data_IF_521497213641
#
_entry.id   IF_521497213641
#
_cell.length_a   1.000
_cell.length_b   1.000
_cell.length_c   1.000
_cell.angle_alpha   90.00
_cell.angle_beta   90.00
_cell.angle_gamma   90.00
#
_symmetry.space_group_name_H-M   'P 1'
#
loop_
_entity.id
_entity.type
_entity.pdbx_description
1 polymer ?
#
# COMPACT_ATOMS: atom_id res chain seq x y z
N UNK A 1 29.71 -41.30 70.51
CA UNK A 1 30.36 -40.25 69.64
C UNK A 1 29.49 -40.24 68.82
N UNK A 2 29.08 -38.70 69.04
CA UNK A 2 27.57 -37.90 68.03
C UNK A 2 28.22 -37.47 66.74
N UNK A 3 27.71 -37.58 66.36
CA UNK A 3 27.47 -37.14 64.96
C UNK A 3 27.01 -35.89 64.20
N UNK A 4 27.33 -34.94 64.62
CA UNK A 4 26.22 -33.64 63.88
C UNK A 4 25.73 -33.83 62.52
N UNK A 5 24.52 -33.93 61.89
CA UNK A 5 23.42 -33.42 60.85
C UNK A 5 23.62 -31.86 60.18
N UNK A 6 24.40 -31.88 59.34
CA UNK A 6 24.63 -30.73 58.77
C UNK A 6 23.21 -30.35 57.93
N UNK A 7 22.39 -29.71 58.12
CA UNK A 7 21.22 -29.21 57.79
C UNK A 7 21.41 -28.73 56.30
N UNK A 8 21.46 -28.86 55.00
CA UNK A 8 21.63 -27.79 53.42
C UNK A 8 20.05 -27.40 53.56
N UNK A 9 20.53 -25.83 53.86
CA UNK A 9 19.19 -24.97 54.03
C UNK A 9 19.04 -24.81 52.03
N UNK A 10 18.25 -25.82 51.45
CA UNK A 10 18.03 -25.19 49.81
C UNK A 10 16.92 -24.23 49.47
N UNK A 11 17.59 -23.14 48.88
CA UNK A 11 16.88 -21.42 48.90
C UNK A 11 16.62 -22.37 47.26
N UNK A 12 14.99 -21.93 47.38
CA UNK A 12 14.11 -21.71 46.35
C UNK A 12 14.89 -20.52 44.94
N UNK A 13 15.31 -20.72 44.14
CA UNK A 13 15.59 -20.36 42.64
C UNK A 13 14.28 -19.26 42.12
N UNK A 14 13.57 -18.22 42.35
CA UNK A 14 12.49 -17.65 42.40
C UNK A 14 12.95 -17.22 40.36
N UNK A 15 12.59 -18.27 39.64
CA UNK A 15 12.80 -17.65 38.08
C UNK A 15 11.54 -16.71 37.84
N UNK A 16 11.77 -15.54 37.73
CA UNK A 16 10.53 -14.35 37.15
C UNK A 16 10.75 -14.56 35.45
N UNK A 17 9.87 -15.69 35.27
CA UNK A 17 9.37 -16.09 33.81
C UNK A 17 8.91 -14.06 33.69
N UNK A 18 9.82 -13.36 32.89
CA UNK A 18 9.44 -11.90 32.13
C UNK A 18 8.53 -12.38 30.84
N UNK A 19 7.17 -12.65 30.98
CA UNK A 19 6.17 -12.77 29.91
C UNK A 19 6.43 -11.98 29.06
N UNK A 20 7.26 -11.82 28.41
CA UNK A 20 6.99 -10.84 27.03
C UNK A 20 5.93 -10.61 26.30
N UNK A 21 5.04 -9.76 26.56
CA UNK A 21 3.76 -9.11 25.81
C UNK A 21 4.02 -9.11 24.48
N UNK A 22 3.69 -9.89 22.99
CA UNK A 22 3.63 -10.01 21.82
C UNK A 22 3.18 -8.44 21.54
N UNK A 23 4.35 -7.73 21.84
CA UNK A 23 4.04 -5.93 20.93
C UNK A 23 3.08 -6.40 20.02
N UNK A 24 1.98 -5.75 20.38
CA UNK A 24 0.68 -5.68 19.33
C UNK A 24 1.28 -5.18 18.41
N UNK A 25 1.04 -5.04 17.13
CA UNK A 25 1.39 -4.47 15.57
C UNK A 25 0.39 -2.90 15.40
N UNK A 26 1.21 -1.83 15.83
CA UNK A 26 0.18 -0.28 15.60
C UNK A 26 -0.48 -0.67 14.38
N UNK A 27 -1.43 -0.32 14.24
CA UNK A 27 -2.46 0.38 12.76
C UNK A 27 -2.23 1.99 12.54
N UNK A 28 -1.73 1.99 11.23
CA UNK A 28 -1.81 3.38 10.60
C UNK A 28 -3.66 3.65 10.64
N UNK A 29 -4.26 4.75 11.75
CA UNK A 29 -5.36 5.13 10.98
C UNK A 29 -5.48 5.90 9.87
N UNK A 30 -5.77 5.97 8.23
CA UNK A 30 -5.40 6.94 7.72
C UNK A 30 -6.89 8.10 7.66
N UNK A 31 -6.55 9.05 7.50
CA UNK A 31 -7.61 10.46 7.42
C UNK A 31 -7.60 10.56 5.68
N UNK A 32 -9.22 10.25 5.39
CA UNK A 32 -9.30 10.47 4.02
C UNK A 32 -9.65 11.78 3.32
N UNK A 33 -9.75 12.42 4.37
CA UNK A 33 -9.90 13.76 3.79
C UNK A 33 -8.69 14.47 3.19
N UNK A 34 -7.63 14.08 3.90
CA UNK A 34 -6.22 14.52 4.09
C UNK A 34 -5.61 13.40 3.11
N UNK A 35 -5.95 12.39 2.55
CA UNK A 35 -5.19 11.37 2.06
C UNK A 35 -5.49 11.49 0.37
N UNK A 36 -4.64 11.30 -0.71
CA UNK A 36 -4.93 11.77 -2.52
C UNK A 36 -4.14 10.75 -3.25
N UNK A 37 -5.26 10.32 -3.83
CA UNK A 37 -4.52 9.12 -4.82
C UNK A 37 -5.20 9.60 -6.52
N UNK A 38 -4.16 9.75 -7.09
CA UNK A 38 -4.01 10.54 -8.33
C UNK A 38 -3.64 9.59 -9.22
N UNK A 39 -4.53 9.22 -10.47
CA UNK A 39 -3.83 8.47 -11.94
C UNK A 39 -3.66 9.73 -13.01
N UNK A 40 -2.55 9.60 -13.90
CA UNK A 40 -2.06 10.21 -15.34
C UNK A 40 -2.52 9.09 -16.54
N UNK A 41 -2.86 9.59 -17.22
CA UNK A 41 -2.71 8.68 -18.93
C UNK A 41 -2.25 9.59 -19.73
N UNK A 42 -1.66 9.24 -20.66
CA UNK A 42 -1.08 9.84 -21.49
C UNK A 42 -1.68 9.23 -22.77
N UNK A 43 -2.40 10.15 -23.41
CA UNK A 43 -2.90 10.07 -24.55
C UNK A 43 -1.70 10.83 -26.21
N UNK A 44 -2.15 10.69 -27.46
CA UNK A 44 -2.17 11.28 -28.00
C UNK A 44 -2.53 12.52 -28.54
N UNK A 45 -3.99 12.73 -28.31
CA UNK A 45 -4.76 14.01 -28.51
C UNK A 45 -4.90 14.75 -27.35
N UNK A 46 -5.24 13.69 -26.20
CA UNK A 46 -5.78 14.57 -25.12
C UNK A 46 -5.63 13.61 -23.60
N UNK A 47 -4.51 13.81 -23.26
CA UNK A 47 -3.86 13.19 -22.10
C UNK A 47 -4.69 13.75 -20.75
N UNK A 48 -5.15 13.12 -19.56
CA UNK A 48 -5.72 13.34 -18.53
C UNK A 48 -5.28 12.66 -17.28
N UNK A 49 -5.97 13.69 -15.99
CA UNK A 49 -5.79 13.11 -14.82
C UNK A 49 -7.41 12.52 -14.31
N UNK A 50 -6.79 11.59 -13.29
CA UNK A 50 -8.18 11.15 -12.54
C UNK A 50 -7.88 11.06 -11.64
N UNK A 51 -8.56 10.88 -9.96
CA UNK A 51 -8.81 10.20 -9.02
C UNK A 51 -9.50 9.56 -8.33
N UNK A 52 -8.88 8.22 -7.17
CA UNK A 52 -9.40 7.46 -6.43
C UNK A 52 -10.34 8.15 -5.73
N UNK A 53 -11.87 7.75 -5.59
CA UNK A 53 -12.65 8.93 -4.58
C UNK A 53 -12.35 7.97 -2.92
N UNK A 54 -12.49 6.37 -3.27
CA UNK A 54 -12.24 6.01 -1.95
C UNK A 54 -11.73 4.55 -2.02
N UNK A 55 -10.98 4.42 -0.99
CA UNK A 55 -10.33 3.19 -0.63
C UNK A 55 -9.83 2.60 0.57
N UNK A 56 -10.10 0.93 0.53
CA UNK A 56 -9.64 0.61 1.67
C UNK A 56 -8.23 0.29 1.82
N UNK A 57 -7.56 0.76 2.96
CA UNK A 57 -6.38 0.62 3.32
C UNK A 57 -5.74 0.16 4.81
N UNK A 58 -5.00 -0.44 4.46
CA UNK A 58 -4.84 -1.12 6.14
C UNK A 58 -2.74 -0.67 6.03
N UNK A 59 -2.31 -0.36 6.92
CA UNK A 59 -1.04 0.06 6.91
C UNK A 59 -0.49 -0.44 8.06
N UNK A 60 0.40 -1.66 8.85
CA UNK A 60 0.79 -2.31 10.12
C UNK A 60 2.29 -1.42 9.73
N UNK A 61 2.41 -1.75 11.31
CA UNK A 61 3.66 -0.98 11.81
C UNK A 61 4.32 -1.99 13.03
N UNK A 62 5.22 -1.98 12.75
CA UNK A 62 6.41 -2.59 13.87
C UNK A 62 6.43 -1.85 14.86
N UNK A 63 7.12 -2.43 16.18
CA UNK A 63 7.70 -2.02 17.64
C UNK A 63 8.15 -0.22 17.00
N UNK A 64 9.04 -0.23 16.06
CA UNK A 64 9.95 0.63 15.65
C UNK A 64 9.16 1.85 15.19
N UNK A 65 7.84 1.34 14.39
CA UNK A 65 6.92 2.27 13.70
C UNK A 65 7.55 2.12 12.57
N UNK A 66 7.96 1.71 12.22
CA UNK A 66 8.27 0.98 10.53
C UNK A 66 6.97 0.64 10.31
N UNK A 67 6.66 0.53 8.61
CA UNK A 67 5.90 0.10 7.73
C UNK A 67 6.54 -1.37 7.71
N UNK A 68 5.58 -2.62 8.52
CA UNK A 68 5.83 -3.66 8.04
C UNK A 68 4.88 -4.69 7.17
N UNK A 69 3.80 -3.88 6.72
CA UNK A 69 2.58 -4.68 5.88
C UNK A 69 1.91 -3.43 5.12
N UNK A 70 1.70 -3.65 4.40
CA UNK A 70 0.37 -2.38 3.60
C UNK A 70 -0.57 -3.47 2.60
N UNK A 71 -2.00 -2.89 2.87
CA UNK A 71 -2.94 -3.47 1.57
C UNK A 71 -4.25 -1.95 1.65
N UNK A 72 -4.29 -2.05 -0.17
CA UNK A 72 -4.61 -0.93 -0.46
C UNK A 72 -5.36 -1.29 -1.32
N UNK A 73 -6.78 -1.63 -1.56
CA UNK A 73 -7.95 -1.69 -2.21
C UNK A 73 -9.03 -1.11 -2.52
N UNK A 74 -9.51 -1.18 -3.90
CA UNK A 74 -10.71 -0.13 -3.91
C UNK A 74 -11.40 -0.61 -5.15
N UNK A 75 -12.34 -0.14 -5.51
CA UNK A 75 -13.50 -0.91 -6.66
C UNK A 75 -13.55 0.05 -7.45
N UNK A 76 -13.18 -0.49 -8.78
CA UNK A 76 -13.20 0.00 -10.18
C UNK A 76 -13.35 1.59 -10.48
N UNK A 77 -15.13 1.21 -9.72
CA UNK A 77 -16.49 2.08 -9.78
C UNK A 77 -15.61 3.42 -8.94
N UNK A 78 -14.47 3.70 -8.38
CA UNK A 78 -14.15 4.88 -7.88
C UNK A 78 -13.41 5.43 -8.18
N UNK A 79 -12.60 5.27 -9.87
CA UNK A 79 -12.17 6.10 -10.51
C UNK A 79 -12.99 6.76 -11.37
N UNK A 80 -12.40 8.23 -11.06
CA UNK A 80 -12.97 9.18 -11.84
C UNK A 80 -12.04 10.06 -12.52
N UNK A 81 -12.70 10.51 -13.73
CA UNK A 81 -11.85 11.62 -14.69
C UNK A 81 -12.52 13.23 -14.26
N UNK A 82 -13.72 12.86 -13.36
CA UNK A 82 -14.44 14.47 -13.75
C UNK A 82 -15.21 14.68 -15.15
N UNK A 83 -15.78 13.54 -16.17
CA UNK A 83 -16.18 13.27 -17.56
C UNK A 83 -16.71 12.19 -17.35
N UNK A 84 -17.96 12.19 -17.18
CA UNK A 84 -19.25 11.00 -17.33
C UNK A 84 -18.77 10.23 -18.06
N UNK A 85 -18.43 10.12 -19.33
CA UNK A 85 -18.02 9.60 -20.78
C UNK A 85 -17.54 9.16 -21.02
N UNK A 86 -15.79 9.44 -20.19
CA UNK A 86 -14.90 8.97 -20.21
C UNK A 86 -14.67 8.04 -18.85
N UNK A 87 -15.30 8.36 -17.81
CA UNK A 87 -16.05 7.60 -16.62
C UNK A 87 -16.03 6.11 -17.23
N UNK A 88 -17.23 6.20 -17.81
CA UNK A 88 -18.11 4.94 -18.12
C UNK A 88 -17.03 4.00 -19.31
N UNK A 89 -16.44 4.57 -20.20
CA UNK A 89 -15.57 4.24 -21.22
C UNK A 89 -14.73 3.60 -20.64
N UNK A 90 -13.88 4.00 -19.19
CA UNK A 90 -12.88 3.29 -19.04
C UNK A 90 -13.78 2.05 -17.44
N UNK A 91 -14.87 2.33 -17.17
CA UNK A 91 -15.20 1.30 -16.40
C UNK A 91 -15.61 -0.16 -17.80
N UNK A 92 -16.12 0.06 -18.63
CA UNK A 92 -16.35 -1.09 -19.51
C UNK A 92 -14.76 -1.34 -20.11
N UNK A 93 -13.62 -0.59 -20.74
CA UNK A 93 -12.39 -1.01 -20.45
C UNK A 93 -11.82 -1.83 -19.67
N UNK A 94 -12.10 -1.53 -18.72
CA UNK A 94 -11.55 -2.18 -17.24
C UNK A 94 -12.70 -3.51 -16.79
N UNK A 95 -13.85 -4.32 -17.28
CA UNK A 95 -14.53 -4.63 -17.43
C UNK A 95 -14.96 -4.91 -16.05
N UNK A 96 -15.17 -3.66 -15.84
CA UNK A 96 -15.41 -3.52 -14.07
C UNK A 96 -16.85 -4.37 -13.50
N UNK A 97 -17.70 -4.86 -14.64
CA UNK A 97 -18.53 -5.64 -14.14
C UNK A 97 -18.33 -6.82 -13.29
N UNK A 98 -17.18 -7.67 -14.38
CA UNK A 98 -16.51 -9.01 -14.22
C UNK A 98 -15.39 -8.80 -13.43
N UNK A 99 -14.47 -7.91 -13.29
CA UNK A 99 -13.54 -7.24 -12.52
C UNK A 99 -13.27 -6.33 -11.43
N UNK A 100 -14.52 -6.06 -10.74
CA UNK A 100 -14.54 -5.05 -10.08
C UNK A 100 -13.84 -4.44 -9.17
N UNK A 101 -12.50 -5.22 -8.45
CA UNK A 101 -11.70 -4.85 -7.64
C UNK A 101 -10.36 -4.76 -8.07
N UNK A 102 -9.54 -3.56 -7.48
CA UNK A 102 -7.87 -3.56 -7.36
C UNK A 102 -7.26 -3.73 -5.78
N UNK A 103 -6.52 -4.26 -5.82
CA UNK A 103 -5.59 -4.57 -4.61
C UNK A 103 -4.47 -4.84 -4.91
N UNK A 104 -3.62 -4.16 -3.85
CA UNK A 104 -2.13 -3.81 -3.61
C UNK A 104 -1.80 -4.66 -2.96
N UNK A 105 -0.89 -5.16 -2.31
CA UNK A 105 -0.45 -5.91 -1.12
C UNK A 105 0.89 -5.69 -0.93
N UNK A 106 1.76 -5.11 -0.10
CA UNK A 106 2.83 -5.12 0.10
C UNK A 106 3.60 -6.29 0.83
N UNK A 107 4.43 -6.85 -0.18
CA UNK A 107 5.37 -8.02 0.28
C UNK A 107 6.75 -7.80 1.12
N UNK A 108 7.14 -6.31 0.58
CA UNK A 108 8.52 -6.04 1.47
C UNK A 108 8.93 -4.59 1.29
N UNK A 109 9.62 -3.75 2.34
CA UNK A 109 9.93 -2.66 1.96
C UNK A 109 11.27 -1.96 2.12
N UNK A 110 11.85 -1.79 0.97
CA UNK A 110 13.51 -1.79 1.34
C UNK A 110 14.47 -0.48 1.50
N UNK A 111 15.04 -0.54 2.29
CA UNK A 111 15.86 1.03 2.46
C UNK A 111 16.52 1.50 1.05
N UNK A 112 16.59 2.97 0.79
CA UNK A 112 17.29 3.19 -0.37
C UNK A 112 16.60 3.52 -1.94
N UNK A 113 15.49 3.22 -2.00
CA UNK A 113 14.87 3.37 -2.96
C UNK A 113 14.89 4.24 -3.69
N UNK A 114 15.24 5.60 -3.04
CA UNK A 114 14.53 6.90 -4.02
C UNK A 114 15.74 8.15 -3.79
N UNK A 115 15.68 9.40 -4.62
CA UNK A 115 16.65 10.11 -4.49
C UNK A 115 16.45 10.76 -2.62
N UNK A 116 17.47 11.08 -1.89
CA UNK A 116 17.37 11.32 -0.51
C UNK A 116 16.99 10.48 0.63
N UNK A 117 17.14 9.31 0.37
CA UNK A 117 17.19 8.04 1.48
C UNK A 117 15.38 7.43 1.48
N UNK A 118 14.76 7.34 0.70
CA UNK A 118 13.50 6.75 0.48
C UNK A 118 13.38 5.17 0.52
N UNK A 119 12.17 5.09 0.83
CA UNK A 119 12.18 3.44 0.52
C UNK A 119 11.92 2.71 -0.71
N UNK A 120 11.56 1.35 -1.30
CA UNK A 120 11.21 0.82 -2.28
C UNK A 120 10.17 0.04 -1.89
N UNK A 121 9.09 0.15 -1.86
CA UNK A 121 7.81 -0.85 -1.61
C UNK A 121 7.92 -1.94 -3.12
N UNK A 122 7.70 -3.33 -2.61
CA UNK A 122 7.72 -4.36 -3.30
C UNK A 122 6.34 -5.08 -3.35
N UNK A 123 5.56 -5.29 -3.79
CA UNK A 123 4.31 -5.98 -4.30
C UNK A 123 3.99 -6.31 -4.97
N UNK A 124 2.56 -7.36 -4.93
CA UNK A 124 1.47 -7.55 -6.09
C UNK A 124 0.42 -6.77 -6.04
N UNK A 125 0.27 -6.73 -7.50
CA UNK A 125 -0.85 -5.45 -7.99
C UNK A 125 -1.97 -6.65 -8.36
N UNK A 126 -3.06 -6.67 -8.30
CA UNK A 126 -4.23 -7.39 -8.55
C UNK A 126 -5.43 -6.51 -9.60
N UNK A 127 -4.65 -6.63 -10.56
CA UNK A 127 -5.79 -5.60 -11.93
C UNK A 127 -6.51 -6.49 -12.72
N UNK A 128 -7.65 -6.38 -13.03
CA UNK A 128 -8.26 -6.96 -14.05
C UNK A 128 -7.98 -8.12 -14.15
N UNK A 129 -8.66 -8.85 -13.00
CA UNK A 129 -8.06 -10.35 -12.17
C UNK A 129 -6.82 -10.47 -12.53
N UNK A 130 -5.69 -10.42 -12.97
CA UNK A 130 -4.54 -10.97 -13.29
C UNK A 130 -3.78 -9.72 -12.04
N UNK A 131 -2.83 -10.91 -11.39
CA UNK A 131 -1.89 -10.75 -10.48
C UNK A 131 -0.55 -10.34 -10.80
N UNK A 132 0.37 -9.19 -10.77
CA UNK A 132 2.01 -9.04 -11.11
C UNK A 132 2.62 -8.50 -10.14
N UNK A 133 3.56 -8.44 -9.86
CA UNK A 133 4.68 -7.68 -9.27
C UNK A 133 4.84 -6.57 -9.64
N UNK A 134 4.61 -5.34 -8.60
CA UNK A 134 4.74 -3.81 -8.40
C UNK A 134 5.71 -3.32 -7.84
N UNK A 135 6.82 -2.51 -8.27
CA UNK A 135 7.65 -2.16 -7.14
C UNK A 135 8.17 -0.20 -7.70
N UNK A 136 8.04 0.70 -6.41
CA UNK A 136 7.78 1.96 -6.77
C UNK A 136 8.26 2.51 -5.33
N UNK A 137 9.04 3.58 -5.58
CA UNK A 137 9.73 4.75 -4.37
C UNK A 137 8.32 5.08 -3.64
N UNK A 138 9.02 5.44 -2.71
CA UNK A 138 8.00 5.34 -1.60
C UNK A 138 9.20 6.63 -0.33
N UNK A 139 8.32 7.78 0.03
CA UNK A 139 8.58 8.40 1.01
C UNK A 139 7.82 8.14 2.70
N UNK A 140 8.37 7.82 3.30
CA UNK A 140 7.50 7.40 4.94
C UNK A 140 8.37 8.67 5.52
N UNK A 141 7.26 9.96 5.54
CA UNK A 141 7.45 11.11 6.79
C UNK A 141 6.85 10.75 8.14
N UNK A 142 7.51 11.43 9.02
CA UNK A 142 6.67 11.13 10.52
C UNK A 142 7.32 12.80 11.31
N UNK A 143 5.90 13.33 11.26
CA UNK A 143 5.41 14.61 11.78
C UNK A 143 5.29 14.08 12.87
N UNK A 144 5.41 14.03 13.80
CA UNK A 144 4.91 13.84 15.48
C UNK A 144 4.14 12.54 15.58
N UNK A 145 3.18 12.67 15.52
CA UNK A 145 1.86 11.42 15.77
C UNK A 145 1.30 10.97 14.77
N UNK A 146 1.80 11.82 13.56
CA UNK A 146 1.77 11.65 12.25
C UNK A 146 2.52 10.81 11.45
N UNK A 147 2.10 9.99 10.20
CA UNK A 147 2.79 9.70 9.47
C UNK A 147 1.97 10.00 8.01
N UNK A 148 3.02 10.41 7.08
CA UNK A 148 2.46 10.53 5.62
C UNK A 148 3.46 9.50 4.63
N UNK A 149 2.51 9.27 3.96
CA UNK A 149 3.55 7.90 2.65
C UNK A 149 3.15 8.45 1.18
N UNK A 150 4.18 9.01 0.75
CA UNK A 150 4.15 9.10 -0.35
C UNK A 150 4.88 8.00 -1.33
N UNK A 151 4.19 8.42 -3.14
CA UNK A 151 4.72 7.67 -3.75
C UNK A 151 4.62 8.28 -5.07
N UNK A 152 4.90 7.64 -6.04
CA UNK A 152 4.76 7.40 -7.79
C UNK A 152 5.13 5.65 -8.16
N UNK A 153 3.94 5.46 -8.77
CA UNK A 153 4.24 4.30 -9.19
C UNK A 153 3.78 3.95 -10.73
N UNK A 154 4.30 3.49 -11.97
CA UNK A 154 4.18 3.35 -13.06
C UNK A 154 3.52 1.60 -12.91
N UNK A 155 2.44 1.50 -13.60
CA UNK A 155 2.05 0.25 -14.20
C UNK A 155 2.22 0.04 -15.87
N UNK A 156 2.11 -0.63 -15.97
CA UNK A 156 1.74 -0.95 -17.35
C UNK A 156 0.39 -2.32 -17.75
N UNK A 157 -0.59 -1.27 -18.17
CA UNK A 157 -2.03 -1.98 -18.25
C UNK A 157 -1.76 -3.11 -19.33
N UNK A 158 -0.92 -3.66 -19.99
CA UNK A 158 -0.91 -4.59 -20.90
C UNK A 158 -0.49 -6.11 -19.86
N UNK A 159 0.02 -5.68 -19.27
CA UNK A 159 0.45 -6.96 -18.43
C UNK A 159 -0.42 -7.72 -17.56
N UNK A 160 -1.65 -6.77 -17.02
CA UNK A 160 -2.97 -7.00 -16.41
C UNK A 160 -3.45 -7.28 -17.99
N UNK A 161 -3.28 -7.85 -19.35
CA UNK A 161 -4.52 -8.76 -20.36
C UNK A 161 -5.09 -7.08 -20.89
N UNK A 162 -4.96 -6.16 -20.26
CA UNK A 162 -5.90 -4.65 -21.02
C UNK A 162 -5.64 -4.36 -22.41
N UNK A 163 -6.43 -4.39 -23.18
CA UNK A 163 -5.99 -4.20 -24.81
C UNK A 163 -5.39 -2.46 -24.31
N UNK A 164 -4.61 -1.89 -25.75
CA UNK A 164 -4.26 -0.73 -25.80
C UNK A 164 -5.50 0.04 -26.38
N UNK A 165 -5.98 0.84 -25.93
CA UNK A 165 -6.92 1.76 -26.94
C UNK A 165 -6.25 2.12 -27.69
N UNK A 166 -7.18 2.44 -29.00
CA UNK A 166 -6.77 3.01 -30.29
C UNK A 166 -8.48 3.73 -31.14
N UNK A 167 -7.98 4.31 -31.39
CA UNK A 167 -9.38 4.70 -31.94
C UNK A 167 -9.30 5.56 -33.46
N UNK A 168 -9.85 5.70 -34.54
CA UNK A 168 -9.59 5.65 -35.80
C UNK A 168 -8.18 6.26 -36.39
N UNK A 169 -7.04 4.97 -36.04
CA UNK A 169 -6.35 5.53 -36.21
C UNK A 169 -5.32 6.65 -35.92
N UNK A 170 -5.99 7.10 -35.15
CA UNK A 170 -5.53 8.50 -34.89
C UNK A 170 -5.01 8.99 -33.41
N UNK A 171 -6.27 8.26 -32.41
CA UNK A 171 -5.70 8.45 -30.68
C UNK A 171 -5.48 6.99 -30.49
N UNK A 172 -4.12 7.10 -30.01
CA UNK A 172 -3.54 6.10 -29.25
C UNK A 172 -2.98 6.63 -28.22
N UNK A 173 -3.88 5.45 -26.61
CA UNK A 173 -3.81 5.99 -25.44
C UNK A 173 -2.32 4.90 -24.77
N UNK A 174 -1.63 5.49 -24.00
CA UNK A 174 -0.17 5.18 -23.68
C UNK A 174 -0.97 4.06 -22.50
N UNK A 175 -0.65 2.43 -22.98
CA UNK A 175 -0.48 1.98 -22.14
C UNK A 175 -0.22 2.34 -20.62
N UNK A 176 1.14 2.84 -20.45
CA UNK A 176 1.82 3.15 -19.02
C UNK A 176 0.98 4.80 -18.21
N UNK A 177 0.48 3.53 -17.25
CA UNK A 177 -0.36 4.73 -16.09
C UNK A 177 0.05 5.09 -14.95
N UNK A 178 0.46 6.14 -14.69
CA UNK A 178 0.86 6.99 -13.76
C UNK A 178 0.49 7.08 -12.79
N UNK A 179 0.57 6.38 -11.04
CA UNK A 179 -0.33 6.35 -10.05
C UNK A 179 0.27 7.23 -9.22
N UNK A 180 0.20 8.30 -8.42
CA UNK A 180 0.70 8.93 -7.51
C UNK A 180 -0.30 9.12 -6.28
N UNK A 181 0.42 8.71 -5.07
CA UNK A 181 -0.18 9.63 -4.14
C UNK A 181 0.13 9.17 -2.74
N UNK A 182 -0.79 10.34 -2.03
CA UNK A 182 -0.45 10.89 -0.35
C UNK A 182 -1.14 10.66 0.34
N UNK A 183 -1.40 9.26 0.89
CA UNK A 183 -1.78 8.87 2.42
C UNK A 183 -1.31 9.60 3.39
N UNK A 184 -2.08 10.11 4.51
CA UNK A 184 -1.76 10.42 6.08
C UNK A 184 -2.63 10.00 6.91
N UNK A 185 -1.75 9.71 8.33
CA UNK A 185 -2.59 8.69 9.17
C UNK A 185 -1.73 8.95 10.31
N UNK A 186 -2.65 8.76 11.29
CA UNK A 186 -1.78 8.87 12.87
C UNK A 186 -2.03 7.34 13.05
N UNK A 187 -0.21 7.39 14.32
CA UNK A 187 -0.48 5.72 14.61
C UNK A 187 -1.85 5.53 15.51
N UNK A 188 -2.67 4.41 15.61
CA UNK A 188 -3.41 4.07 16.69
C UNK A 188 -2.98 3.69 17.94
N UNK A 189 -3.19 3.92 19.13
CA UNK A 189 -2.73 3.89 20.63
C UNK A 189 -2.87 2.34 20.58
#
# INVERSE_FOLDING_TARGET
MRFPHSLRRLLPVLVLLFATRPADAARLELDPARSRVEFAVRATVDSFTGQLRKHETEIVLGPGGEVTGARFRFQCADLVTGKDARDEAMQRWLESAAHPTVEFILDQLEAGGGEGGGWLAKGRLRLHGVERSLWFPVKVTAEGPERVIAGEATLDTREHGLPVIRMLGLLKVDPLVRVKFELRGRVAP
#
